data_IF_748413573763
#
_entry.id   IF_748413573763
#
_cell.length_a   1.000
_cell.length_b   1.000
_cell.length_c   1.000
_cell.angle_alpha   90.00
_cell.angle_beta   90.00
_cell.angle_gamma   90.00
#
_symmetry.space_group_name_H-M   'P 1'
#
loop_
_entity.id
_entity.type
_entity.pdbx_description
1 polymer ?
#
# COMPACT_ATOMS: atom_id res chain seq x y z
N UNK A 1 19.59 -12.16 18.03
CA UNK A 1 18.83 -13.19 16.93
C UNK A 1 18.08 -11.96 15.92
N UNK A 2 18.58 -12.24 14.42
CA UNK A 2 17.39 -11.57 13.43
C UNK A 2 16.28 -12.02 13.37
N UNK A 3 15.43 -10.61 13.37
CA UNK A 3 13.90 -10.97 12.81
C UNK A 3 13.98 -11.55 11.81
N UNK A 4 12.77 -12.62 11.89
CA UNK A 4 12.40 -12.95 10.59
C UNK A 4 10.67 -12.51 9.99
N UNK A 5 11.14 -11.92 9.06
CA UNK A 5 9.63 -10.91 8.16
C UNK A 5 9.22 -12.05 7.28
N UNK A 6 8.31 -12.18 7.26
CA UNK A 6 7.47 -12.61 6.05
C UNK A 6 6.70 -11.30 5.51
N UNK A 7 6.70 -11.44 4.00
CA UNK A 7 6.04 -10.32 3.11
C UNK A 7 5.43 -10.92 2.10
N UNK A 8 3.99 -10.19 1.95
CA UNK A 8 3.82 -10.57 1.09
C UNK A 8 3.39 -9.76 -0.02
N UNK A 9 3.03 -9.58 -1.64
CA UNK A 9 2.78 -8.86 -2.52
C UNK A 9 3.83 -8.20 -2.57
N UNK A 10 5.36 -8.42 -2.82
CA UNK A 10 6.47 -7.65 -2.43
C UNK A 10 6.60 -6.93 -4.12
N UNK A 11 6.23 -8.00 -5.50
CA UNK A 11 6.30 -7.79 -6.69
C UNK A 11 5.29 -5.80 -6.38
N UNK A 12 4.58 -5.72 -5.94
CA UNK A 12 4.10 -3.86 -5.89
C UNK A 12 4.74 -3.34 -5.43
N UNK A 13 3.94 -1.38 -5.51
CA UNK A 13 4.93 -0.29 -5.38
C UNK A 13 5.17 -0.55 -3.91
N UNK A 14 4.61 -0.99 -3.30
CA UNK A 14 4.63 -0.45 -1.29
C UNK A 14 5.57 -1.58 -1.20
N UNK A 15 5.46 -3.11 -1.11
CA UNK A 15 5.67 -4.22 -0.60
C UNK A 15 7.38 -3.99 -1.38
N UNK A 16 7.89 -4.01 -2.58
CA UNK A 16 8.99 -3.61 -2.71
C UNK A 16 9.94 -2.58 -2.28
N UNK A 17 8.99 -1.63 -1.87
CA UNK A 17 10.11 -0.33 -1.16
C UNK A 17 10.20 -0.84 0.29
N UNK A 18 9.21 -1.39 0.83
CA UNK A 18 9.51 -2.26 2.18
C UNK A 18 10.74 -3.26 2.29
N UNK A 19 10.69 -3.87 1.16
CA UNK A 19 11.99 -5.16 1.03
C UNK A 19 13.35 -3.91 0.79
N UNK A 20 13.16 -3.02 0.10
CA UNK A 20 14.52 -2.45 -0.57
C UNK A 20 15.04 -1.94 1.10
N UNK A 21 14.32 -1.28 2.07
CA UNK A 21 14.46 -0.77 2.82
C UNK A 21 15.24 -1.97 4.34
N UNK A 22 14.68 -3.02 4.19
CA UNK A 22 14.06 -4.14 5.20
C UNK A 22 15.89 -5.04 5.00
N UNK A 23 15.85 -5.01 3.65
CA UNK A 23 17.81 -5.34 3.27
C UNK A 23 18.69 -5.16 3.69
N UNK A 24 18.66 -3.82 4.05
CA UNK A 24 19.31 -2.81 5.10
C UNK A 24 19.42 -3.03 6.24
N UNK A 25 18.55 -3.73 6.67
CA UNK A 25 18.41 -3.75 8.24
C UNK A 25 18.99 -5.73 8.73
N UNK A 26 19.59 -5.64 10.12
CA UNK A 26 19.13 -7.00 10.56
C UNK A 26 18.28 -8.14 10.50
N UNK A 27 17.60 -8.51 9.53
CA UNK A 27 16.06 -9.00 9.05
C UNK A 27 16.59 -9.90 8.42
N UNK A 28 15.76 -11.37 8.65
CA UNK A 28 15.72 -12.09 7.67
C UNK A 28 14.22 -12.16 6.83
N UNK A 29 14.11 -11.88 5.58
CA UNK A 29 13.28 -11.76 4.57
C UNK A 29 12.54 -13.09 3.81
N UNK A 30 11.64 -13.84 4.34
CA UNK A 30 10.41 -14.72 3.79
C UNK A 30 9.57 -14.17 2.97
N UNK A 31 9.89 -14.01 1.38
CA UNK A 31 8.71 -13.45 0.41
C UNK A 31 7.83 -14.74 -0.15
N UNK A 32 6.62 -14.33 0.36
CA UNK A 32 5.49 -15.16 -0.44
C UNK A 32 4.93 -14.63 -1.48
N UNK A 33 5.23 -15.51 -2.89
CA UNK A 33 5.19 -15.29 -4.25
C UNK A 33 4.49 -16.17 -4.83
N UNK A 34 3.34 -16.13 -5.82
CA UNK A 34 2.56 -17.10 -6.53
C UNK A 34 3.81 -17.75 -7.74
N UNK A 35 3.47 -18.84 -8.29
CA UNK A 35 4.83 -19.46 -9.08
C UNK A 35 5.62 -18.63 -10.76
N UNK A 36 4.03 -18.00 -11.36
CA UNK A 36 4.11 -16.71 -11.84
C UNK A 36 5.61 -15.74 -12.28
N UNK A 37 6.00 -15.63 -10.92
CA UNK A 37 6.27 -14.49 -10.46
C UNK A 37 8.08 -14.90 -10.07
N UNK A 38 8.14 -16.04 -10.65
CA UNK A 38 9.52 -16.47 -10.95
C UNK A 38 10.82 -15.88 -11.39
N UNK A 39 9.86 -15.37 -12.78
CA UNK A 39 11.18 -14.52 -13.55
C UNK A 39 10.98 -13.07 -13.47
N UNK A 40 10.42 -12.77 -12.61
CA UNK A 40 10.52 -11.12 -12.20
C UNK A 40 11.32 -10.32 -11.69
N UNK A 41 11.85 -9.39 -12.49
CA UNK A 41 13.30 -8.02 -12.19
C UNK A 41 13.40 -7.92 -10.65
N UNK A 42 12.64 -7.74 -10.28
CA UNK A 42 12.80 -6.98 -8.89
C UNK A 42 13.10 -8.21 -7.79
N UNK A 43 12.45 -9.77 -7.76
CA UNK A 43 12.85 -11.05 -7.12
C UNK A 43 13.90 -11.61 -7.13
N UNK A 44 14.32 -10.88 -8.03
CA UNK A 44 16.07 -11.68 -8.74
C UNK A 44 16.92 -10.76 -8.50
N UNK A 45 16.63 -9.31 -8.15
CA UNK A 45 17.80 -8.42 -7.31
C UNK A 45 17.49 -8.85 -6.18
N UNK A 46 16.62 -8.93 -5.50
CA UNK A 46 16.55 -9.26 -4.14
C UNK A 46 17.22 -10.06 -3.48
N UNK A 47 16.58 -11.33 -4.69
CA UNK A 47 17.87 -12.97 -4.05
C UNK A 47 19.06 -13.12 -4.33
N UNK A 48 19.76 -11.85 -4.77
CA UNK A 48 21.22 -11.27 -4.51
C UNK A 48 21.60 -11.24 -2.99
N UNK A 49 21.18 -10.49 -2.37
CA UNK A 49 20.79 -10.54 -0.52
C UNK A 49 20.90 -11.87 -0.05
N UNK A 50 21.79 -12.54 0.53
CA UNK A 50 21.57 -13.78 1.86
C UNK A 50 20.80 -13.57 2.52
N UNK A 51 20.03 -12.46 2.91
CA UNK A 51 19.31 -12.46 4.53
C UNK A 51 17.21 -12.28 3.57
N UNK A 52 17.52 -12.64 2.10
CA UNK A 52 16.23 -12.99 1.42
C UNK A 52 16.18 -14.37 0.45
N UNK A 53 15.11 -14.71 0.69
CA UNK A 53 14.28 -16.32 0.59
C UNK A 53 13.36 -16.14 0.08
N UNK A 54 12.91 -16.22 -1.19
CA UNK A 54 11.02 -16.36 -1.98
C UNK A 54 10.59 -18.00 -2.07
N UNK A 55 9.50 -17.77 -1.08
CA UNK A 55 8.60 -18.84 -0.87
C UNK A 55 7.63 -18.70 -2.05
N UNK A 56 8.00 -19.72 -3.26
CA UNK A 56 6.97 -19.62 -4.36
C UNK A 56 5.79 -20.90 -3.90
N UNK A 57 4.74 -20.83 -4.64
CA UNK A 57 3.76 -21.63 -4.50
C UNK A 57 2.70 -21.72 -5.85
N UNK A 58 1.83 -22.98 -5.78
CA UNK A 58 0.83 -22.91 -6.78
C UNK A 58 -0.45 -22.81 -5.91
N UNK A 59 -0.79 -23.79 -4.85
CA UNK A 59 -1.87 -24.45 -4.19
C UNK A 59 -1.63 -23.65 -2.60
N UNK A 60 -2.65 -23.64 -2.04
CA UNK A 60 -2.74 -23.04 -0.36
C UNK A 60 -1.49 -24.09 0.08
N UNK A 61 -2.13 -25.61 0.09
CA UNK A 61 -1.88 -26.49 1.26
C UNK A 61 -0.02 -26.91 0.92
N UNK A 62 0.40 -26.41 -0.69
CA UNK A 62 2.01 -26.25 -0.88
C UNK A 62 2.49 -25.03 0.22
N UNK A 63 1.95 -23.78 0.06
CA UNK A 63 2.23 -22.73 0.85
C UNK A 63 2.15 -23.09 2.36
N UNK A 64 0.90 -23.96 2.84
CA UNK A 64 1.25 -24.45 4.41
C UNK A 64 2.33 -25.18 5.00
N UNK A 65 2.30 -26.26 4.11
CA UNK A 65 3.57 -27.19 4.33
C UNK A 65 4.63 -26.31 4.45
N UNK A 66 5.04 -25.46 3.63
CA UNK A 66 6.32 -24.72 3.65
C UNK A 66 6.47 -23.72 4.65
N UNK A 67 5.46 -22.76 5.14
CA UNK A 67 5.34 -22.13 5.93
C UNK A 67 5.27 -22.97 7.27
N UNK A 68 4.73 -24.00 7.89
CA UNK A 68 5.04 -24.59 9.01
C UNK A 68 6.45 -25.22 9.12
N UNK A 69 7.30 -25.40 8.33
CA UNK A 69 8.71 -25.72 8.73
C UNK A 69 9.36 -24.72 9.02
N UNK A 70 8.93 -23.06 8.93
CA UNK A 70 9.99 -21.90 8.92
C UNK A 70 9.37 -21.29 9.98
N UNK A 71 10.39 -20.31 10.91
CA UNK A 71 10.26 -19.40 11.84
C UNK A 71 9.64 -18.14 11.37
N UNK A 72 8.59 -17.25 11.70
CA UNK A 72 8.19 -15.94 11.62
C UNK A 72 7.89 -15.33 12.72
N UNK A 73 8.60 -13.94 12.74
CA UNK A 73 8.09 -13.28 13.72
C UNK A 73 6.93 -12.52 13.63
N UNK A 74 7.21 -11.57 12.56
CA UNK A 74 6.33 -10.63 11.77
C UNK A 74 5.99 -10.86 10.52
N UNK A 75 4.46 -10.43 10.11
CA UNK A 75 3.73 -10.81 9.18
C UNK A 75 3.93 -9.24 8.33
N UNK A 76 3.85 -9.13 7.20
CA UNK A 76 3.61 -7.50 6.16
C UNK A 76 2.84 -8.04 5.28
N UNK A 77 1.68 -7.95 5.47
CA UNK A 77 0.54 -8.26 4.04
C UNK A 77 0.32 -7.56 3.30
N UNK A 78 1.32 -6.79 2.09
CA UNK A 78 0.94 -5.92 0.96
C UNK A 78 0.57 -6.54 -0.26
N UNK A 79 0.24 -8.02 -0.24
CA UNK A 79 -0.76 -8.79 -1.38
C UNK A 79 -1.73 -7.77 -1.29
N UNK A 80 -2.06 -7.67 -2.78
CA UNK A 80 -3.52 -6.62 -2.78
C UNK A 80 -3.78 -6.49 -4.47
N UNK A 81 -5.26 -6.68 -4.68
CA UNK A 81 -5.59 -6.64 -6.27
C UNK A 81 -6.01 -5.53 -5.78
N UNK A 82 -5.94 -4.11 -6.89
CA UNK A 82 -6.64 -3.41 -7.17
C UNK A 82 -7.23 -3.04 -8.27
N UNK A 83 -8.36 -2.59 -8.85
CA UNK A 83 -9.00 -2.51 -9.99
C UNK A 83 -10.25 -1.53 -9.51
N UNK A 84 -11.04 -0.28 -10.06
CA UNK A 84 -12.11 0.36 -9.92
C UNK A 84 -13.30 -0.30 -11.01
N UNK A 85 -12.82 -1.46 -11.49
CA UNK A 85 -13.76 -2.18 -12.50
C UNK A 85 -14.49 -3.04 -11.87
N UNK A 86 -16.08 -3.30 -11.96
CA UNK A 86 -17.36 -4.02 -11.40
C UNK A 86 -17.62 -5.12 -12.46
N UNK A 87 -16.29 -6.21 -12.83
CA UNK A 87 -17.42 -7.25 -13.35
C UNK A 87 -16.98 -8.32 -12.99
N UNK A 88 -17.51 -9.86 -13.13
CA UNK A 88 -16.94 -11.25 -12.29
C UNK A 88 -15.57 -11.37 -12.11
N UNK A 89 -14.94 -11.39 -13.23
CA UNK A 89 -13.26 -11.47 -13.13
C UNK A 89 -13.11 -10.47 -11.60
N UNK A 90 -12.90 -9.11 -12.06
CA UNK A 90 -12.66 -8.64 -10.94
C UNK A 90 -12.58 -8.86 -9.65
N UNK A 91 -14.05 -9.67 -9.26
CA UNK A 91 -14.61 -9.93 -8.15
C UNK A 91 -14.19 -10.71 -7.81
N UNK A 92 -14.12 -12.27 -8.74
CA UNK A 92 -12.89 -13.01 -8.19
C UNK A 92 -11.59 -12.66 -7.92
N UNK A 93 -11.01 -11.89 -8.37
CA UNK A 93 -9.75 -11.72 -8.34
C UNK A 93 -9.46 -11.03 -6.97
N UNK A 94 -10.80 -9.73 -6.49
CA UNK A 94 -10.44 -9.17 -5.23
C UNK A 94 -10.59 -9.56 -4.32
N UNK A 95 -11.65 -10.76 -4.61
CA UNK A 95 -12.04 -12.03 -3.34
C UNK A 95 -10.85 -12.68 -2.79
N UNK A 96 -10.39 -12.83 -4.13
CA UNK A 96 -9.30 -14.44 -3.88
C UNK A 96 -7.69 -13.77 -3.33
N UNK A 97 -7.56 -12.41 -3.64
CA UNK A 97 -6.28 -11.92 -3.19
C UNK A 97 -6.77 -11.04 -1.89
N UNK A 98 -7.52 -10.39 -1.80
CA UNK A 98 -7.68 -9.41 -0.64
C UNK A 98 -8.28 -10.01 0.69
N UNK A 99 -9.30 -11.15 0.27
CA UNK A 99 -9.66 -11.70 1.65
C UNK A 99 -8.98 -13.19 1.82
N UNK A 100 -9.33 -13.90 0.77
CA UNK A 100 -8.61 -15.93 0.57
C UNK A 100 -7.86 -15.80 0.88
N UNK A 101 -6.41 -15.38 0.15
CA UNK A 101 -4.98 -15.39 0.70
C UNK A 101 -4.58 -14.89 1.74
N UNK A 102 -5.33 -13.39 1.79
CA UNK A 102 -4.69 -12.79 3.11
C UNK A 102 -5.47 -13.70 4.73
N UNK A 103 -6.62 -14.23 4.37
CA UNK A 103 -6.98 -14.85 5.62
C UNK A 103 -6.25 -16.33 5.98
N UNK A 104 -5.51 -17.21 4.86
CA UNK A 104 -4.84 -18.06 4.45
C UNK A 104 -3.72 -17.94 5.20
N UNK A 105 -3.05 -16.82 4.81
CA UNK A 105 -1.59 -16.62 5.63
C UNK A 105 -1.64 -16.16 7.70
N UNK A 106 -2.67 -15.36 7.91
CA UNK A 106 -3.27 -15.45 8.93
C UNK A 106 -3.17 -16.57 9.56
N UNK A 107 -4.37 -17.83 8.79
CA UNK A 107 -4.73 -18.64 9.70
C UNK A 107 -3.07 -19.68 9.80
N UNK A 108 -2.75 -19.58 9.02
CA UNK A 108 -1.41 -20.28 8.78
C UNK A 108 -0.04 -20.46 10.34
N UNK A 109 -0.08 -18.92 10.26
CA UNK A 109 0.88 -18.31 11.02
C UNK A 109 0.44 -17.79 12.27
N UNK A 110 -0.99 -17.73 12.93
CA UNK A 110 -1.71 -17.55 14.15
C UNK A 110 -1.23 -17.43 15.06
N UNK A 111 -0.31 -18.85 15.19
CA UNK A 111 0.21 -20.06 16.54
C UNK A 111 2.03 -19.15 16.53
N UNK A 112 2.34 -18.50 15.12
CA UNK A 112 3.74 -18.45 15.50
C UNK A 112 4.20 -16.66 15.51
N UNK A 113 2.88 -16.02 15.37
CA UNK A 113 3.87 -14.83 14.79
C UNK A 113 3.11 -13.83 15.90
N UNK A 114 4.24 -12.53 16.23
CA UNK A 114 4.08 -11.58 16.88
C UNK A 114 3.44 -10.32 16.73
N UNK A 115 3.58 -10.46 15.46
CA UNK A 115 3.10 -9.22 14.90
C UNK A 115 2.39 -9.40 13.76
N UNK A 116 0.92 -8.70 12.95
CA UNK A 116 0.28 -8.89 11.82
C UNK A 116 0.64 -7.72 11.54
N UNK A 117 0.92 -6.59 10.19
CA UNK A 117 0.67 -5.43 9.86
C UNK A 117 0.00 -5.72 8.51
N UNK A 118 -1.11 -5.10 8.42
CA UNK A 118 -2.10 -4.85 7.03
C UNK A 118 -2.06 -3.69 6.67
N UNK A 119 -2.30 -3.42 5.14
CA UNK A 119 -2.67 -2.17 4.74
C UNK A 119 -3.92 -1.82 4.00
N UNK A 120 -5.18 -1.07 5.20
CA UNK A 120 -6.19 -1.00 4.86
C UNK A 120 -6.32 0.65 3.67
N UNK A 121 -7.49 1.24 3.32
CA UNK A 121 -7.58 1.85 2.10
C UNK A 121 -8.40 2.95 2.59
N UNK A 122 -7.83 4.48 2.53
CA UNK A 122 -8.85 5.51 3.23
C UNK A 122 -10.41 5.29 2.32
N UNK A 123 -10.59 4.61 0.79
CA UNK A 123 -11.94 4.42 0.53
C UNK A 123 -12.71 3.72 1.05
N UNK A 124 -12.80 2.68 2.15
CA UNK A 124 -13.29 2.47 2.77
C UNK A 124 -14.42 3.51 3.72
N UNK A 125 -14.46 4.76 3.50
CA UNK A 125 -14.90 5.96 4.12
C UNK A 125 -15.00 7.20 3.48
N UNK A 126 -15.74 6.81 2.13
CA UNK A 126 -15.77 7.61 1.05
C UNK A 126 -16.54 8.98 1.02
N UNK A 127 -17.47 8.93 2.51
CA UNK A 127 -18.21 9.84 2.71
C UNK A 127 -18.63 10.10 4.28
N UNK A 128 -17.56 10.74 5.04
CA UNK A 128 -17.09 10.54 6.37
C UNK A 128 -16.88 9.39 6.87
N UNK A 129 -17.32 9.67 8.52
CA UNK A 129 -16.92 8.52 9.41
C UNK A 129 -17.52 7.29 9.63
N UNK A 130 -18.09 7.41 8.78
CA UNK A 130 -19.18 5.40 8.86
C UNK A 130 -18.53 4.88 7.42
N UNK A 131 -18.80 3.41 7.66
CA UNK A 131 -18.53 2.77 6.34
C UNK A 131 -19.20 3.45 5.09
N UNK A 132 -18.76 3.54 4.15
CA UNK A 132 -19.21 4.02 3.10
C UNK A 132 -18.06 3.70 1.88
N UNK A 133 -18.04 2.56 1.62
CA UNK A 133 -16.93 1.95 0.57
C UNK A 133 -17.32 2.70 -0.78
N UNK A 134 -15.63 2.84 -1.32
CA UNK A 134 -15.92 3.65 -2.64
C UNK A 134 -16.41 2.92 -3.89
N UNK A 135 -15.54 1.32 -3.46
CA UNK A 135 -15.66 0.48 -4.56
C UNK A 135 -15.75 -1.19 -4.06
N UNK A 136 -15.87 -2.21 -4.66
CA UNK A 136 -15.91 -3.11 -4.20
C UNK A 136 -14.28 -3.59 -3.71
N UNK A 137 -13.64 -2.94 -4.23
CA UNK A 137 -12.12 -2.82 -3.56
C UNK A 137 -12.16 -2.11 -1.82
N UNK A 138 -12.83 -1.14 -1.68
CA UNK A 138 -13.03 -0.95 -0.17
C UNK A 138 -13.69 -1.95 0.51
N UNK A 139 -14.58 -2.74 -0.20
CA UNK A 139 -15.23 -3.66 0.65
C UNK A 139 -14.52 -4.87 0.98
N UNK A 140 -13.31 -5.26 0.17
CA UNK A 140 -12.97 -6.42 0.17
C UNK A 140 -11.76 -6.13 1.32
N UNK A 141 -11.19 -4.89 1.48
CA UNK A 141 -10.34 -4.72 2.58
C UNK A 141 -10.75 -4.55 3.71
N UNK A 142 -12.10 -4.03 4.15
CA UNK A 142 -12.73 -3.74 5.28
C UNK A 142 -13.06 -5.33 5.81
N UNK A 143 -13.48 -6.08 4.50
CA UNK A 143 -14.32 -7.54 5.27
C UNK A 143 -12.81 -8.23 5.55
N UNK A 144 -11.54 -8.25 5.10
CA UNK A 144 -10.13 -8.79 6.06
C UNK A 144 -9.85 -8.23 6.77
N UNK A 145 -10.00 -7.22 7.69
CA UNK A 145 -10.16 -6.14 8.60
C UNK A 145 -11.52 -6.57 9.71
N UNK A 146 -12.35 -7.12 9.28
CA UNK A 146 -13.50 -7.63 10.46
C UNK A 146 -12.79 -9.20 10.86
N UNK A 147 -12.05 -9.77 9.62
CA UNK A 147 -11.46 -11.03 9.72
C UNK A 147 -10.25 -10.99 10.92
N UNK A 148 -9.72 -10.23 10.40
CA UNK A 148 -8.63 -9.84 11.93
C UNK A 148 -8.87 -9.76 13.36
N UNK A 149 -10.08 -8.45 13.19
CA UNK A 149 -10.72 -8.28 14.41
C UNK A 149 -10.68 -9.88 15.19
N UNK A 150 -11.49 -10.94 14.58
CA UNK A 150 -11.75 -12.31 14.54
C UNK A 150 -10.55 -12.57 16.17
N UNK A 151 -9.84 -12.48 14.72
CA UNK A 151 -8.37 -13.12 15.25
C UNK A 151 -7.24 -12.46 16.42
N UNK A 152 -7.89 -11.01 16.65
CA UNK A 152 -7.45 -10.17 17.53
C UNK A 152 -8.33 -10.73 19.14
N UNK A 153 -9.10 -11.23 18.53
CA UNK A 153 -10.02 -11.73 19.89
C UNK A 153 -9.49 -12.95 20.12
N UNK A 154 -8.87 -14.19 19.36
CA UNK A 154 -8.71 -15.28 19.69
C UNK A 154 -7.29 -15.52 19.80
N UNK A 155 -6.45 -14.70 19.46
CA UNK A 155 -5.34 -14.86 19.50
C UNK A 155 -4.23 -13.75 20.00
N UNK A 156 -4.00 -13.96 21.44
CA UNK A 156 -3.65 -12.53 21.67
C UNK A 156 -2.17 -12.39 21.90
N UNK A 157 -1.61 -13.31 21.64
CA UNK A 157 0.22 -13.28 21.50
C UNK A 157 0.10 -12.29 20.59
N UNK A 158 -0.49 -12.49 19.19
CA UNK A 158 -0.38 -11.33 17.91
C UNK A 158 -1.25 -9.70 18.53
N UNK A 159 -0.12 -8.72 17.95
CA UNK A 159 -0.62 -7.43 17.74
C UNK A 159 -0.68 -7.23 16.45
N UNK A 160 -1.84 -6.73 16.36
CA UNK A 160 -2.21 -6.21 14.74
C UNK A 160 -2.11 -4.87 14.55
N UNK A 161 -1.54 -4.62 13.37
CA UNK A 161 -1.48 -2.97 12.95
C UNK A 161 -2.33 -2.83 11.45
N UNK A 162 -3.26 -2.39 11.84
CA UNK A 162 -4.36 -2.29 10.15
C UNK A 162 -3.98 -0.16 9.51
N UNK A 163 -3.09 -0.15 8.67
CA UNK A 163 -2.58 1.39 8.26
C UNK A 163 -3.70 1.52 7.06
N UNK A 164 -4.74 2.40 7.26
CA UNK A 164 -5.39 2.80 6.25
C UNK A 164 -4.63 4.28 5.75
N UNK A 165 -4.66 3.75 4.07
CA UNK A 165 -3.42 4.45 3.00
C UNK A 165 -4.14 5.48 2.04
N UNK A 166 -4.10 6.96 2.65
CA UNK A 166 -4.21 7.60 1.74
C UNK A 166 -3.52 7.44 -0.11
N UNK A 167 -3.67 8.48 -1.09
CA UNK A 167 -2.96 7.98 -2.12
C UNK A 167 -1.19 7.79 -2.02
N UNK A 168 -0.44 7.08 -1.80
CA UNK A 168 0.75 6.60 -1.84
C UNK A 168 1.55 7.37 -3.59
N UNK A 169 2.51 7.55 -3.57
CA UNK A 169 3.45 8.36 -4.33
C UNK A 169 4.52 8.07 -4.76
N UNK A 170 5.74 8.32 -5.01
CA UNK A 170 7.46 8.28 -5.41
C UNK A 170 8.03 7.50 -6.97
N UNK A 171 9.05 7.22 -6.03
CA UNK A 171 9.72 6.83 -7.62
C UNK A 171 9.48 5.25 -8.05
N UNK A 172 9.60 5.20 -9.45
CA UNK A 172 9.56 4.19 -9.78
C UNK A 172 7.69 3.50 -9.44
N UNK A 173 7.07 4.14 -9.33
CA UNK A 173 5.83 4.28 -9.29
C UNK A 173 4.43 3.70 -10.61
N UNK A 174 4.45 2.80 -11.01
CA UNK A 174 4.08 2.63 -12.67
C UNK A 174 2.68 2.37 -12.64
N UNK A 175 1.81 2.71 -11.25
CA UNK A 175 0.41 1.86 -11.16
C UNK A 175 -0.04 3.31 -11.95
N UNK A 176 -1.65 2.78 -12.19
CA UNK A 176 -2.72 3.78 -12.22
C UNK A 176 -3.61 4.50 -11.85
N UNK A 177 -2.13 5.76 -11.06
CA UNK A 177 -2.91 6.06 -9.70
C UNK A 177 -2.48 7.84 -10.66
N UNK A 178 -3.29 9.05 -10.04
CA UNK A 178 -2.83 10.38 -10.15
C UNK A 178 -1.48 10.73 -10.31
N UNK A 179 -0.61 10.78 -9.62
CA UNK A 179 1.12 10.97 -9.65
C UNK A 179 1.01 10.34 -11.22
N UNK A 180 1.44 8.68 -11.20
CA UNK A 180 2.19 8.51 -12.18
C UNK A 180 1.83 8.84 -13.43
N UNK A 181 0.11 8.97 -13.50
CA UNK A 181 -0.78 9.66 -14.68
C UNK A 181 -0.39 10.86 -15.06
N UNK A 182 -0.28 11.66 -14.10
CA UNK A 182 0.32 13.68 -14.51
C UNK A 182 1.68 12.96 -15.34
N UNK A 183 2.99 12.42 -14.66
CA UNK A 183 4.13 12.20 -15.38
C UNK A 183 3.58 11.83 -16.92
N UNK A 184 3.30 10.64 -16.95
CA UNK A 184 2.98 9.81 -18.19
C UNK A 184 2.09 10.66 -19.05
N UNK A 185 1.00 11.73 -18.73
CA UNK A 185 0.36 12.64 -19.68
C UNK A 185 1.50 13.38 -20.15
N UNK A 186 2.48 14.08 -19.58
CA UNK A 186 3.56 15.07 -19.23
C UNK A 186 4.20 14.80 -20.45
N UNK A 187 5.14 13.68 -20.09
CA UNK A 187 6.07 12.79 -21.11
C UNK A 187 5.47 12.89 -22.54
N UNK A 188 4.34 12.16 -22.76
CA UNK A 188 3.62 11.77 -23.88
C UNK A 188 3.05 13.36 -24.60
N UNK A 189 3.08 14.28 -23.49
CA UNK A 189 2.73 15.65 -24.22
C UNK A 189 0.48 15.21 -24.50
N UNK A 190 0.03 14.35 -24.00
CA UNK A 190 -1.67 14.35 -23.87
C UNK A 190 -1.96 15.00 -22.51
N UNK A 191 -3.27 15.04 -22.76
CA UNK A 191 -4.41 15.67 -21.80
C UNK A 191 -4.87 14.94 -20.69
N UNK A 192 -4.59 15.37 -19.65
CA UNK A 192 -5.23 14.78 -18.08
C UNK A 192 -6.63 14.90 -17.94
N UNK A 193 -6.94 13.72 -17.96
CA UNK A 193 -8.65 13.81 -17.61
C UNK A 193 -8.75 14.20 -16.23
N UNK A 194 -9.16 14.74 -15.27
CA UNK A 194 -9.58 14.87 -14.12
C UNK A 194 -11.35 15.25 -13.88
N UNK A 195 -11.12 14.24 -12.79
CA UNK A 195 -12.98 13.91 -12.56
C UNK A 195 -13.30 15.02 -11.98
N UNK A 196 -12.72 16.03 -11.09
CA UNK A 196 -13.26 17.20 -11.19
C UNK A 196 -11.96 18.17 -10.64
N UNK A 197 -12.48 19.60 -11.21
CA UNK A 197 -11.78 20.92 -10.70
C UNK A 197 -11.65 20.82 -9.10
N UNK A 198 -12.24 20.65 -8.17
CA UNK A 198 -12.53 20.23 -6.95
C UNK A 198 -12.09 19.43 -6.24
N UNK A 199 -11.28 18.33 -7.09
CA UNK A 199 -10.75 17.53 -6.33
C UNK A 199 -9.31 18.07 -5.35
N UNK A 200 -9.96 17.52 -4.28
CA UNK A 200 -8.74 17.44 -3.07
C UNK A 200 -8.12 15.66 -2.13
N UNK A 201 -6.77 15.89 -2.51
CA UNK A 201 -6.18 14.76 -1.93
C UNK A 201 -5.04 14.89 -0.98
N UNK A 202 -4.86 13.74 -0.09
CA UNK A 202 -3.79 13.53 0.70
C UNK A 202 -3.22 12.54 -0.19
N UNK A 203 -1.95 13.08 0.31
CA UNK A 203 -1.11 12.39 -0.75
C UNK A 203 0.25 12.21 0.06
N UNK A 204 0.98 10.82 0.68
CA UNK A 204 2.01 10.14 1.57
C UNK A 204 3.33 9.70 0.48
N UNK A 205 4.13 10.16 0.58
CA UNK A 205 5.49 9.39 -0.02
C UNK A 205 6.18 8.24 0.34
N UNK A 206 6.50 7.61 -0.43
CA UNK A 206 6.45 5.83 -0.03
C UNK A 206 7.73 5.78 0.58
N UNK A 207 8.55 6.24 0.72
CA UNK A 207 9.71 6.57 2.01
C UNK A 207 9.31 6.82 3.54
N UNK A 208 8.14 7.96 3.37
CA UNK A 208 7.64 8.14 5.18
C UNK A 208 6.57 7.06 4.85
N UNK A 209 6.27 6.36 3.93
CA UNK A 209 4.99 5.21 4.54
C UNK A 209 6.32 4.08 5.44
N UNK A 210 7.38 3.69 4.29
CA UNK A 210 7.80 2.48 4.93
C UNK A 210 8.61 2.82 6.58
N UNK A 211 9.16 3.91 6.47
CA UNK A 211 9.38 4.74 7.87
C UNK A 211 8.28 3.88 9.13
N UNK A 212 7.13 4.44 8.61
CA UNK A 212 6.11 4.62 9.66
C UNK A 212 5.89 2.41 9.72
N UNK A 213 6.48 1.53 8.63
CA UNK A 213 6.51 -0.06 8.85
C UNK A 213 7.86 0.09 9.44
N UNK A 214 9.08 0.79 9.54
CA UNK A 214 9.90 0.72 10.55
C UNK A 214 10.04 0.72 11.80
N UNK A 215 9.22 1.76 12.02
CA UNK A 215 9.03 1.91 13.53
C UNK A 215 7.90 1.02 14.25
N UNK A 216 7.28 0.54 13.44
CA UNK A 216 6.09 -1.36 13.61
C UNK A 216 7.28 -1.99 13.82
N UNK A 217 8.09 -2.32 13.54
CA UNK A 217 9.11 -3.60 13.73
C UNK A 217 9.99 -3.46 14.56
N UNK A 218 10.69 -2.10 14.99
CA UNK A 218 11.68 -2.24 15.68
C UNK A 218 11.45 -1.04 16.91
N UNK A 219 10.80 -0.39 17.03
CA UNK A 219 10.21 0.07 18.14
C UNK A 219 9.19 -0.19 18.71
N UNK A 220 8.58 0.56 20.00
CA UNK A 220 7.68 0.02 20.82
C UNK A 220 6.21 1.21 20.74
N UNK A 221 5.59 0.65 18.95
CA UNK A 221 4.37 1.69 18.62
C UNK A 221 3.33 0.54 19.48
N UNK A 222 2.00 1.24 19.53
CA UNK A 222 1.05 0.19 20.04
C UNK A 222 0.09 -0.01 19.26
N UNK A 223 -0.25 -1.41 19.30
CA UNK A 223 -1.44 -1.86 18.20
C UNK A 223 -2.73 -1.19 17.99
N UNK A 224 -3.26 -1.70 16.84
CA UNK A 224 -4.18 -0.72 16.58
C UNK A 224 -4.60 -0.39 15.15
N UNK A 225 -5.56 0.50 14.82
CA UNK A 225 -5.68 1.15 13.16
C UNK A 225 -5.78 2.08 13.48
N UNK A 226 -4.80 2.70 12.35
CA UNK A 226 -3.73 3.66 12.31
C UNK A 226 -4.17 4.77 10.87
N UNK A 227 -3.70 5.66 10.21
CA UNK A 227 -3.77 7.10 9.22
C UNK A 227 -2.83 7.45 9.12
N UNK A 228 -2.23 6.63 8.13
CA UNK A 228 -0.57 7.22 7.61
C UNK A 228 -0.71 8.26 6.15
N UNK A 229 -1.61 9.81 6.73
CA UNK A 229 -1.45 10.72 5.80
C UNK A 229 -0.60 12.35 6.38
N UNK A 230 -0.71 12.44 5.68
CA UNK A 230 -0.19 14.44 5.84
C UNK A 230 -1.01 15.16 6.09
N UNK A 231 -1.00 16.47 6.81
CA UNK A 231 -1.65 17.53 7.37
C UNK A 231 -2.74 17.74 6.70
N UNK A 232 -1.77 18.37 5.66
CA UNK A 232 -2.75 18.71 4.54
C UNK A 232 -3.33 18.06 3.08
N UNK A 233 -4.58 18.60 2.96
CA UNK A 233 -5.21 17.82 1.37
C UNK A 233 -4.79 19.15 0.24
N UNK A 234 -4.50 18.53 -0.43
CA UNK A 234 -3.84 19.06 -2.07
C UNK A 234 -4.94 19.21 -2.39
N UNK A 235 -5.33 20.80 -3.22
CA UNK A 235 -6.26 20.71 -4.58
C UNK A 235 -5.58 20.56 -6.09
N UNK A 236 -6.19 19.08 -6.85
CA UNK A 236 -5.32 18.92 -7.76
C UNK A 236 -4.78 20.10 -9.07
N UNK A 237 -6.01 21.36 -8.94
CA UNK A 237 -5.94 22.01 -10.24
C UNK A 237 -5.05 23.08 -9.27
N UNK A 238 -4.64 23.34 -8.23
CA UNK A 238 -4.04 24.28 -7.85
C UNK A 238 -2.65 23.82 -7.48
N UNK A 239 -2.14 22.53 -7.31
CA UNK A 239 -0.87 21.91 -7.57
C UNK A 239 -0.35 22.12 -9.05
N UNK A 240 -1.57 21.62 -10.38
CA UNK A 240 -1.18 21.71 -11.45
C UNK A 240 -0.43 23.27 -12.08
N UNK A 241 -1.42 23.74 -11.42
CA UNK A 241 -1.21 25.73 -11.83
C UNK A 241 0.21 26.04 -11.11
N UNK A 242 0.32 25.20 -9.87
CA UNK A 242 2.10 26.13 -9.05
C UNK A 242 2.95 25.20 -10.25
N UNK A 243 2.66 23.74 -10.65
CA UNK A 243 3.61 23.39 -11.28
C UNK A 243 4.04 24.10 -12.81
N UNK A 244 2.49 24.40 -13.36
CA UNK A 244 2.41 25.30 -14.67
C UNK A 244 3.34 26.46 -14.95
N UNK A 245 3.33 27.24 -13.60
CA UNK A 245 4.05 28.37 -13.71
C UNK A 245 5.51 28.38 -13.60
N UNK A 246 5.99 27.01 -13.18
CA UNK A 246 7.81 26.61 -12.91
C UNK A 246 7.82 26.10 -14.46
N UNK A 247 7.05 25.18 -14.87
CA UNK A 247 7.30 24.50 -16.15
C UNK A 247 7.32 25.39 -17.48
N UNK A 248 8.49 24.96 -18.00
CA UNK A 248 8.41 25.45 -19.47
C UNK A 248 7.44 25.09 -20.82
N UNK A 249 7.38 23.58 -20.94
CA UNK A 249 5.98 22.87 -21.48
C UNK A 249 4.71 23.08 -19.93
N UNK A 250 3.47 23.30 -20.32
CA UNK A 250 2.41 23.02 -19.54
C UNK A 250 1.96 21.64 -19.46
N UNK A 251 1.89 21.43 -18.46
CA UNK A 251 0.73 20.07 -17.92
C UNK A 251 -0.92 20.69 -18.71
N UNK A 252 -1.34 19.80 -20.15
CA UNK A 252 -2.62 19.81 -20.18
C UNK A 252 -3.79 19.40 -19.83
N UNK A 253 -4.68 20.33 -18.63
CA UNK A 253 -5.43 19.56 -17.89
C UNK A 253 -7.08 19.49 -18.49
N UNK A 254 -8.14 18.17 -18.49
CA UNK A 254 -9.24 18.45 -18.48
C UNK A 254 -10.09 18.10 -17.29
N UNK A 255 -10.88 19.35 -16.64
CA UNK A 255 -11.35 18.46 -15.71
C UNK A 255 -13.09 18.63 -16.43
N UNK A 256 -13.82 17.25 -15.69
CA UNK A 256 -15.01 16.40 -16.24
C UNK A 256 -15.93 17.40 -15.52
N UNK A 257 -15.75 18.49 -14.10
CA UNK A 257 -17.04 18.16 -13.68
C UNK A 257 -16.32 19.49 -12.54
N UNK A 258 -17.07 20.43 -11.80
CA UNK A 258 -17.00 20.84 -10.79
C UNK A 258 -17.04 20.54 -9.48
N UNK A 259 -17.90 19.62 -9.07
CA UNK A 259 -17.90 19.18 -7.99
C UNK A 259 -17.14 19.13 -7.06
N UNK A 260 -17.30 19.03 -5.62
CA UNK A 260 -16.78 18.57 -4.36
C UNK A 260 -16.32 17.42 -4.36
N UNK A 261 -14.95 17.00 -4.51
CA UNK A 261 -14.30 15.85 -4.68
C UNK A 261 -13.50 15.62 -3.39
N UNK A 262 -13.33 15.08 -2.51
CA UNK A 262 -12.58 14.67 -1.65
C UNK A 262 -12.03 13.32 -1.38
N UNK A 263 -10.77 12.84 -0.86
CA UNK A 263 -10.82 11.75 -0.24
C UNK A 263 -11.52 11.88 1.19
N UNK A 264 -11.72 10.51 1.53
CA UNK A 264 -12.32 10.43 3.09
C UNK A 264 -11.73 11.39 3.82
N UNK A 265 -13.05 11.72 4.77
CA UNK A 265 -12.69 12.34 6.04
C UNK A 265 -12.55 12.01 7.13
N UNK A 266 -12.79 10.52 7.29
CA UNK A 266 -12.72 9.62 8.32
C UNK A 266 -11.43 10.21 9.39
N UNK A 267 -12.08 10.99 10.92
CA UNK A 267 -11.11 11.03 11.80
C UNK A 267 -10.51 9.66 12.26
N UNK A 268 -9.35 9.28 11.68
CA UNK A 268 -8.48 7.64 12.59
C UNK A 268 -7.63 8.53 13.34
N UNK A 269 -7.64 7.76 14.03
CA UNK A 269 -5.89 8.20 14.55
C UNK A 269 -4.84 8.39 14.17
N UNK A 270 -3.91 9.28 14.07
CA UNK A 270 -2.82 9.65 12.90
C UNK A 270 -1.42 8.50 13.67
N UNK A 271 -1.19 7.90 12.74
CA UNK A 271 0.21 6.99 13.35
C UNK A 271 1.30 8.21 13.85
N UNK A 272 1.59 7.43 15.13
CA UNK A 272 2.56 8.34 16.39
C UNK A 272 3.51 8.87 15.64
N UNK A 273 4.29 9.80 16.22
CA UNK A 273 5.77 10.31 16.38
C UNK A 273 6.23 10.24 14.50
N UNK A 274 5.17 10.45 13.61
CA UNK A 274 4.94 10.28 11.83
C UNK A 274 5.04 11.40 11.64
N UNK A 275 5.63 11.65 10.64
CA UNK A 275 5.84 12.77 9.86
C UNK A 275 6.46 12.19 8.31
N UNK A 276 5.34 12.92 7.42
CA UNK A 276 5.83 13.30 6.41
C UNK A 276 6.69 14.36 5.31
N UNK A 277 7.71 14.45 5.32
CA UNK A 277 9.46 15.42 4.92
C UNK A 277 8.67 15.77 3.60
N UNK A 278 8.31 14.35 2.94
CA UNK A 278 8.65 15.10 1.30
C UNK A 278 7.41 16.03 1.27
N UNK A 279 7.96 16.97 -0.18
CA UNK A 279 7.39 18.17 -0.75
C UNK A 279 6.36 17.32 -1.99
N UNK A 280 5.44 17.22 -2.36
CA UNK A 280 4.80 16.67 -3.78
C UNK A 280 4.77 17.85 -4.71
N UNK A 281 4.89 18.74 -4.52
CA UNK A 281 5.27 19.85 -5.77
C UNK A 281 6.30 19.90 -6.16
N UNK A 282 7.82 19.67 -5.54
CA UNK A 282 9.00 19.50 -5.70
C UNK A 282 9.40 18.12 -6.21
N UNK A 283 8.80 17.02 -5.82
CA UNK A 283 8.81 15.69 -5.90
C UNK A 283 8.67 15.78 -7.74
N UNK A 284 7.19 15.93 -7.65
CA UNK A 284 6.55 16.37 -9.43
C UNK A 284 7.47 17.55 -10.24
N UNK A 285 7.97 18.47 -9.92
CA UNK A 285 8.89 19.23 -10.55
C UNK A 285 10.15 19.20 -10.95
N UNK A 286 11.03 17.68 -10.29
CA UNK A 286 12.00 17.48 -10.51
C UNK A 286 11.52 16.07 -11.92
N UNK A 287 10.22 15.55 -11.81
CA UNK A 287 10.05 14.61 -12.50
C UNK A 287 9.68 14.69 -14.07
N UNK A 288 9.16 16.29 -14.03
CA UNK A 288 8.78 16.63 -14.92
C UNK A 288 9.72 17.79 -15.84
N UNK A 289 11.10 18.09 -15.26
CA UNK A 289 11.81 19.21 -15.49
C UNK A 289 12.67 18.37 -16.60
N UNK A 290 12.88 16.83 -16.45
CA UNK A 290 13.72 16.34 -17.26
C UNK A 290 12.82 15.46 -17.81
#
# INVERSE_FOLDING_TARGET
LKKKILITGSTGFVGSNIINLLLKENVYIYDVLRNKNKKNKKIRDFKKNKNYSPIFYKKFNELERKLKKIEIDIVINCATYYTGKNNIKSIENLVQTNIIFCSVILEILKNKIKKFINFGSMMEYSQGNHFSPKNFYAITKYTFQKIEEFYKLNYKNIKFYDLKLYETYGDNDVRKKIIPTIIKSYSQNKSLKIVSKNLKMNFVHIESLVKAIYMIIFNKIKEGEYCVKNDKFIKIQKLINSLNKKLKKKIKAKYLSSKNISNSTKQLKNFPHWIDNKNLEEFLFKKLKY
#
